data_IF_846609744448
#
_entry.id   IF_846609744448
#
_cell.length_a   1.000
_cell.length_b   1.000
_cell.length_c   1.000
_cell.angle_alpha   90.00
_cell.angle_beta   90.00
_cell.angle_gamma   90.00
#
_symmetry.space_group_name_H-M   'P 1'
#
loop_
_entity.id
_entity.type
_entity.pdbx_description
1 polymer ?
#
# COMPACT_ATOMS: atom_id res chain seq x y z
N UNK A 1 20.85 5.87 9.85
CA UNK A 1 19.21 6.60 9.10
C UNK A 1 18.26 5.63 9.70
N UNK A 2 17.40 6.89 10.10
CA UNK A 2 16.25 5.98 10.34
C UNK A 2 15.48 5.60 9.32
N UNK A 3 14.31 4.76 9.28
CA UNK A 3 13.32 4.25 8.51
C UNK A 3 12.18 4.55 8.23
N UNK A 4 11.57 4.82 6.75
CA UNK A 4 10.94 5.78 6.47
C UNK A 4 9.57 5.75 7.37
N UNK A 5 9.16 4.57 7.71
CA UNK A 5 7.35 4.69 8.22
C UNK A 5 8.03 4.81 10.22
N UNK A 6 8.90 5.00 10.85
CA UNK A 6 9.98 5.43 11.82
C UNK A 6 9.63 6.64 12.18
N UNK A 7 10.04 7.67 11.24
CA UNK A 7 10.28 8.97 10.55
C UNK A 7 9.15 9.79 10.50
N UNK A 8 7.81 8.59 10.23
CA UNK A 8 6.81 9.13 9.47
C UNK A 8 5.97 9.13 10.84
N UNK A 9 5.87 8.23 12.08
CA UNK A 9 5.16 7.72 13.02
C UNK A 9 5.91 8.45 14.37
N UNK A 10 7.09 8.78 14.18
CA UNK A 10 7.76 9.36 15.00
C UNK A 10 7.44 8.57 16.08
N UNK A 11 7.18 9.09 17.47
CA UNK A 11 6.99 8.31 18.89
C UNK A 11 5.61 7.16 18.65
N UNK A 12 4.88 7.42 18.13
CA UNK A 12 3.60 6.54 17.82
C UNK A 12 4.28 5.43 17.22
N UNK A 13 5.62 5.11 16.37
CA UNK A 13 6.02 3.74 16.03
C UNK A 13 6.21 2.86 17.15
N UNK A 14 6.65 3.19 18.06
CA UNK A 14 6.71 2.35 19.18
C UNK A 14 5.51 1.40 20.06
N UNK A 15 4.24 2.38 19.46
CA UNK A 15 3.28 1.80 19.93
C UNK A 15 2.22 0.46 19.29
N UNK A 16 3.20 0.34 17.82
CA UNK A 16 3.24 -0.67 16.89
C UNK A 16 2.89 -2.18 17.43
N UNK A 17 2.28 -2.95 16.97
CA UNK A 17 2.92 -4.38 17.93
C UNK A 17 4.40 -4.51 16.50
N UNK A 18 5.34 -6.11 17.43
CA UNK A 18 6.43 -6.18 16.76
C UNK A 18 6.53 -6.45 15.69
N UNK A 19 5.35 -7.30 14.95
CA UNK A 19 5.59 -7.97 13.62
C UNK A 19 5.30 -6.33 12.61
N UNK A 20 4.52 -5.26 12.91
CA UNK A 20 4.55 -3.82 11.85
C UNK A 20 5.73 -3.61 12.46
N UNK A 21 6.40 -3.10 13.20
CA UNK A 21 7.98 -2.65 13.81
C UNK A 21 8.50 -3.16 12.73
N UNK A 22 8.97 -4.86 12.65
CA UNK A 22 9.73 -5.35 12.00
C UNK A 22 9.37 -5.19 10.73
N UNK A 23 7.96 -5.64 10.03
CA UNK A 23 7.57 -5.44 8.60
C UNK A 23 8.35 -4.02 7.94
N UNK A 24 8.11 -2.87 8.99
CA UNK A 24 8.46 -1.35 8.44
C UNK A 24 10.20 -0.98 9.09
N UNK A 25 10.88 -1.81 9.41
CA UNK A 25 12.08 -1.97 9.60
C UNK A 25 12.78 -2.10 8.35
N UNK A 26 12.83 -1.33 7.37
CA UNK A 26 13.63 -1.64 5.94
C UNK A 26 15.24 -0.53 6.45
N UNK A 27 15.88 -1.11 6.98
CA UNK A 27 17.17 -0.84 6.84
C UNK A 27 18.43 -0.93 5.67
N UNK A 28 18.04 -2.37 5.18
CA UNK A 28 18.72 -2.80 4.13
C UNK A 28 17.30 -3.38 3.15
N UNK A 29 17.77 -3.94 2.10
CA UNK A 29 16.68 -4.69 1.32
C UNK A 29 15.89 -6.05 1.75
N UNK A 30 14.41 -5.98 1.65
CA UNK A 30 13.97 -7.23 2.41
C UNK A 30 13.11 -7.56 1.67
N UNK A 31 12.58 -8.97 1.64
CA UNK A 31 11.31 -9.82 1.01
C UNK A 31 11.12 -10.13 1.96
N UNK A 32 9.39 -10.64 1.25
CA UNK A 32 8.29 -10.68 2.09
C UNK A 32 7.58 -11.53 1.09
N UNK A 33 6.50 -12.53 1.37
CA UNK A 33 6.05 -12.98 0.90
C UNK A 33 4.01 -13.15 1.82
N UNK A 34 3.38 -13.22 0.55
CA UNK A 34 1.95 -13.25 0.59
C UNK A 34 1.40 -13.74 -0.24
N UNK A 35 -0.02 -14.49 0.66
CA UNK A 35 -1.51 -14.86 -0.42
C UNK A 35 -2.88 -13.97 -0.03
N UNK A 36 -2.92 -13.58 -1.17
CA UNK A 36 -4.55 -12.41 -1.21
C UNK A 36 -5.53 -13.06 -1.90
N UNK A 37 -6.31 -12.55 -1.37
CA UNK A 37 -8.05 -12.58 -1.77
C UNK A 37 -8.03 -11.36 -2.76
N UNK A 38 -8.50 -11.50 -3.84
CA UNK A 38 -8.54 -9.70 -5.06
C UNK A 38 -9.77 -10.02 -5.62
N UNK A 39 -10.38 -8.93 -4.72
CA UNK A 39 -11.54 -8.95 -5.12
C UNK A 39 -11.90 -7.64 -6.32
N UNK A 40 -12.21 -7.70 -7.57
CA UNK A 40 -12.67 -6.69 -8.12
C UNK A 40 -13.80 -5.91 -8.36
N UNK A 41 -14.76 -4.99 -8.38
CA UNK A 41 -15.65 -4.63 -8.84
C UNK A 41 -16.25 -4.95 -10.36
N UNK A 42 -17.45 -5.36 -10.79
CA UNK A 42 -17.87 -5.74 -12.19
C UNK A 42 -17.51 -4.47 -13.31
N UNK A 43 -17.74 -5.14 -14.24
CA UNK A 43 -18.01 -4.50 -15.21
C UNK A 43 -16.66 -3.82 -16.03
N UNK A 44 -16.72 -3.17 -17.49
CA UNK A 44 -15.89 -3.14 -18.60
C UNK A 44 -14.59 -1.98 -17.99
N UNK A 45 -15.64 -0.97 -17.46
CA UNK A 45 -14.65 0.34 -17.16
C UNK A 45 -13.87 0.01 -16.57
N UNK A 46 -14.13 -0.78 -14.96
CA UNK A 46 -13.12 -1.19 -13.86
C UNK A 46 -12.05 -1.91 -13.94
N UNK A 47 -12.54 -2.94 -15.09
CA UNK A 47 -11.48 -3.70 -15.80
C UNK A 47 -10.76 -2.74 -16.35
N UNK A 48 -10.59 -1.62 -17.37
CA UNK A 48 -9.90 -1.35 -18.12
C UNK A 48 -9.20 -0.56 -17.28
N UNK A 49 -9.25 0.79 -16.13
CA UNK A 49 -8.84 1.19 -15.11
C UNK A 49 -8.42 0.18 -14.29
N UNK A 50 -8.32 -0.85 -14.05
CA UNK A 50 -7.73 -2.00 -13.32
C UNK A 50 -6.08 -2.24 -14.08
N UNK A 51 -6.46 -2.78 -15.42
CA UNK A 51 -5.97 -2.82 -16.79
C UNK A 51 -4.59 -1.58 -16.74
N UNK A 52 -5.07 0.16 -16.72
CA UNK A 52 -3.92 0.89 -16.90
C UNK A 52 -3.43 0.99 -15.34
N UNK A 53 -3.76 0.75 -13.82
CA UNK A 53 -3.37 0.81 -13.00
C UNK A 53 -2.17 -0.65 -12.68
N UNK A 54 -2.76 -1.24 -13.43
CA UNK A 54 -1.68 -2.70 -13.60
C UNK A 54 -1.82 -3.26 -12.20
N UNK A 55 -3.20 -3.16 -11.59
CA UNK A 55 -3.61 -3.61 -10.38
C UNK A 55 -3.51 -4.93 -10.84
N UNK A 56 -3.88 -5.92 -10.13
CA UNK A 56 -3.82 -7.50 -9.99
C UNK A 56 -5.21 -8.33 -10.28
N UNK A 57 -5.13 -9.42 -10.87
CA UNK A 57 -6.75 -10.07 -11.57
C UNK A 57 -7.26 -10.30 -10.24
N UNK A 58 -8.77 -10.70 -10.25
CA UNK A 58 -9.38 -11.06 -8.72
C UNK A 58 -8.76 -12.51 -8.75
N UNK A 59 -8.96 -12.85 -7.80
CA UNK A 59 -8.44 -14.53 -7.26
C UNK A 59 -8.28 -14.94 -5.86
N UNK A 60 -8.87 -16.30 -5.83
CA UNK A 60 -8.33 -16.40 -4.78
C UNK A 60 -6.92 -17.16 -4.10
N UNK A 61 -6.59 -17.06 -3.06
CA UNK A 61 -4.85 -17.27 -2.72
C UNK A 61 -3.81 -16.88 -3.94
N UNK A 62 -4.11 -15.34 -4.37
CA UNK A 62 -2.88 -15.34 -5.15
C UNK A 62 -1.89 -14.93 -4.43
N UNK A 63 -0.60 -15.84 -5.31
CA UNK A 63 0.61 -15.73 -4.71
C UNK A 63 1.28 -14.00 -5.01
N UNK A 64 1.80 -13.79 -3.89
CA UNK A 64 2.42 -12.05 -3.65
C UNK A 64 3.49 -12.22 -3.45
N UNK A 65 4.92 -11.90 -4.29
CA UNK A 65 6.10 -11.42 -3.46
C UNK A 65 6.34 -10.00 -3.55
N UNK A 66 6.65 -9.45 -2.30
CA UNK A 66 7.47 -7.80 -2.01
C UNK A 66 8.84 -7.88 -1.82
N UNK A 67 9.59 -6.99 -2.76
CA UNK A 67 10.71 -6.63 -2.50
C UNK A 67 10.31 -5.12 -2.30
N UNK A 68 11.13 -4.40 -0.90
CA UNK A 68 11.31 -3.44 -0.57
C UNK A 68 12.74 -3.25 -0.60
N UNK A 69 13.27 -2.04 -1.48
CA UNK A 69 14.84 -1.61 -1.08
C UNK A 69 14.81 -0.39 -0.88
N UNK A 70 15.87 0.10 0.31
CA UNK A 70 15.68 1.50 1.01
C UNK A 70 16.53 2.13 0.00
N UNK A 71 16.24 3.49 -0.40
CA UNK A 71 16.89 4.56 -1.42
C UNK A 71 16.94 6.09 -0.24
N UNK A 72 18.13 6.03 -0.87
CA UNK A 72 18.15 7.80 0.09
C UNK A 72 16.88 8.89 0.92
N UNK A 73 16.49 8.49 1.84
CA UNK A 73 14.94 8.91 2.74
C UNK A 73 13.61 8.14 1.65
N UNK A 74 13.96 7.48 1.14
CA UNK A 74 12.74 7.25 0.37
C UNK A 74 12.95 5.52 0.67
N UNK A 75 11.71 4.58 -0.13
CA UNK A 75 11.41 3.19 -0.17
C UNK A 75 11.19 2.95 -1.39
N UNK A 76 11.95 1.87 -2.35
CA UNK A 76 10.99 1.35 -3.37
C UNK A 76 10.59 -0.04 -3.10
N UNK A 77 9.59 -0.37 -3.64
CA UNK A 77 8.37 -1.27 -3.51
C UNK A 77 8.18 -1.85 -4.51
N UNK A 78 8.53 -3.04 -4.67
CA UNK A 78 8.24 -4.07 -5.68
C UNK A 78 7.26 -5.11 -5.44
N UNK A 79 6.18 -4.99 -5.61
CA UNK A 79 5.04 -6.47 -5.03
C UNK A 79 4.87 -7.10 -6.94
N UNK A 80 4.88 -8.29 -6.76
CA UNK A 80 4.99 -9.41 -7.83
C UNK A 80 4.12 -10.04 -7.67
N UNK A 81 2.59 -10.23 -8.59
CA UNK A 81 1.50 -10.85 -8.57
C UNK A 81 1.57 -11.81 -9.49
N UNK A 82 2.16 -13.32 -9.72
CA UNK A 82 2.39 -14.15 -10.89
C UNK A 82 3.38 -13.05 -11.84
N UNK A 83 3.09 -12.96 -13.45
CA UNK A 83 3.51 -12.34 -13.80
C UNK A 83 3.43 -10.58 -13.88
N UNK A 84 2.70 -10.41 -12.76
CA UNK A 84 2.30 -8.87 -13.13
C UNK A 84 3.26 -8.40 -11.77
N UNK A 85 3.84 -7.51 -12.50
CA UNK A 85 5.01 -6.40 -11.39
C UNK A 85 4.03 -5.04 -11.34
N UNK A 86 4.05 -4.13 -10.21
CA UNK A 86 3.37 -3.31 -9.48
C UNK A 86 4.48 -2.77 -8.94
N UNK A 87 5.42 -1.69 -9.10
CA UNK A 87 6.38 -0.86 -8.46
C UNK A 87 5.90 0.51 -8.04
N UNK A 88 6.33 0.83 -6.75
CA UNK A 88 6.09 2.00 -6.34
C UNK A 88 7.37 2.51 -5.73
N UNK A 89 7.20 4.08 -5.30
CA UNK A 89 8.47 4.40 -4.64
C UNK A 89 7.34 5.29 -3.17
N UNK A 90 8.27 5.25 -2.30
CA UNK A 90 7.41 5.59 -1.26
C UNK A 90 8.35 6.58 -0.09
N UNK A 91 7.98 7.94 0.08
CA UNK A 91 8.74 8.81 0.86
C UNK A 91 7.88 9.78 1.57
N UNK A 92 8.69 10.54 3.00
CA UNK A 92 8.06 11.26 3.43
C UNK A 92 7.80 12.77 2.59
N UNK A 93 6.67 13.52 2.92
CA UNK A 93 6.76 14.78 2.87
C UNK A 93 5.39 15.38 3.36
N UNK A 94 5.85 16.84 3.91
CA UNK A 94 4.85 17.43 5.12
C UNK A 94 3.95 16.34 6.02
N UNK A 95 4.81 15.53 6.98
CA UNK A 95 3.82 14.69 7.40
C UNK A 95 3.01 13.71 7.28
N UNK A 96 2.91 13.28 5.92
CA UNK A 96 1.85 12.52 4.78
C UNK A 96 3.59 11.39 4.17
N UNK A 97 2.94 10.51 3.95
CA UNK A 97 3.66 9.05 3.45
C UNK A 97 3.35 9.36 1.99
N UNK A 98 3.74 9.73 0.98
CA UNK A 98 3.67 9.88 -0.16
C UNK A 98 3.78 8.59 -0.76
N UNK A 99 3.25 7.65 -1.95
CA UNK A 99 3.11 7.23 -2.35
C UNK A 99 3.24 7.24 -4.14
N UNK A 100 4.21 7.03 -4.91
CA UNK A 100 4.27 6.84 -7.00
C UNK A 100 4.05 5.70 -6.94
N UNK A 101 3.08 5.53 -8.11
CA UNK A 101 2.80 4.38 -8.32
C UNK A 101 2.73 5.21 -10.13
N UNK A 102 3.60 4.53 -11.18
CA UNK A 102 3.27 5.20 -12.73
C UNK A 102 3.34 6.73 -12.26
N UNK A 103 1.76 7.18 -12.94
CA UNK A 103 1.89 8.70 -13.64
C UNK A 103 0.45 8.73 -12.19
N UNK A 104 0.52 7.92 -11.58
CA UNK A 104 -0.76 8.10 -9.98
C UNK A 104 0.36 8.49 -9.05
N UNK A 105 -0.07 9.57 -8.15
CA UNK A 105 0.66 9.66 -6.81
C UNK A 105 -0.52 9.52 -5.47
N UNK A 106 -0.48 9.48 -4.61
CA UNK A 106 -1.10 9.17 -3.87
C UNK A 106 -0.16 9.63 -1.91
N UNK A 107 -1.21 10.39 -1.49
CA UNK A 107 -0.73 11.21 -0.19
C UNK A 107 -1.50 10.60 1.27
N UNK A 108 -1.22 9.79 2.19
CA UNK A 108 -1.52 9.09 2.82
C UNK A 108 -1.25 9.99 4.33
N UNK A 109 -1.97 9.79 5.25
CA UNK A 109 -1.71 10.14 6.68
C UNK A 109 -1.99 9.24 7.23
N UNK A 110 -1.24 8.58 8.06
CA UNK A 110 -0.87 7.50 8.89
C UNK A 110 -1.28 7.43 10.09
N UNK A 111 -2.04 6.48 10.55
CA UNK A 111 -3.06 6.40 12.12
C UNK A 111 -2.44 5.51 12.70
N UNK A 112 -1.71 5.53 14.07
CA UNK A 112 -1.59 4.12 14.65
C UNK A 112 -2.58 4.10 16.12
N UNK A 113 -3.29 3.25 15.62
CA UNK A 113 -4.72 2.73 16.21
C UNK A 113 -4.17 0.84 16.79
N UNK A 114 -3.25 0.67 17.78
CA UNK A 114 -2.74 -0.72 17.67
C UNK A 114 -4.11 -1.56 17.90
N UNK A 115 -4.04 -2.56 17.24
CA UNK A 115 -3.05 -3.57 16.66
C UNK A 115 -2.30 -2.99 15.34
N UNK A 116 -3.19 -2.02 14.83
CA UNK A 116 -3.32 -1.71 13.69
C UNK A 116 -2.42 -0.40 13.19
N UNK A 117 -1.92 0.14 11.87
CA UNK A 117 -1.85 1.15 11.26
C UNK A 117 -2.94 1.34 10.01
N UNK A 118 -3.38 2.67 10.45
CA UNK A 118 -4.30 2.95 9.25
C UNK A 118 -3.79 4.12 8.45
N UNK A 119 -3.95 3.58 7.04
CA UNK A 119 -3.65 4.80 5.89
C UNK A 119 -4.93 5.53 5.26
N UNK A 120 -4.89 6.70 5.60
CA UNK A 120 -5.75 7.61 5.19
C UNK A 120 -5.64 8.40 3.97
N UNK A 121 -5.59 8.34 2.49
CA UNK A 121 -5.67 8.65 1.50
C UNK A 121 -6.04 10.21 1.49
N UNK A 122 -5.17 11.04 1.54
CA UNK A 122 -5.63 12.83 1.87
C UNK A 122 -5.48 13.83 0.55
N UNK A 123 -4.42 13.16 -0.38
CA UNK A 123 -4.16 13.66 -1.29
C UNK A 123 -4.03 12.82 -2.46
N UNK A 124 -4.05 13.15 -4.08
CA UNK A 124 -3.89 12.42 -5.28
C UNK A 124 -3.72 12.86 -6.21
N UNK A 125 -3.15 12.65 -7.27
CA UNK A 125 -2.22 13.43 -8.33
C UNK A 125 -2.71 12.58 -9.78
N UNK A 126 -2.96 12.44 -10.77
CA UNK A 126 -2.68 11.76 -11.77
C UNK A 126 -2.12 12.85 -12.74
N UNK A 127 -1.10 12.00 -14.07
CA UNK A 127 -0.67 12.85 -15.21
C UNK A 127 -0.05 13.96 -14.32
N UNK A 128 0.69 14.26 -12.65
CA UNK A 128 1.11 15.27 -12.26
C UNK A 128 -0.38 16.38 -11.70
N UNK A 129 -1.56 16.72 -12.37
CA UNK A 129 -2.84 17.28 -11.72
C UNK A 129 -3.23 16.97 -10.51
N UNK A 130 -3.26 17.75 -9.64
CA UNK A 130 -4.13 17.82 -8.31
C UNK A 130 -5.59 17.06 -8.53
N UNK A 131 -5.62 15.72 -8.45
CA UNK A 131 -7.23 15.34 -8.24
C UNK A 131 -7.76 15.60 -7.39
N UNK A 132 -9.23 16.37 -7.65
CA UNK A 132 -10.22 16.26 -6.24
C UNK A 132 -10.44 15.65 -5.64
N UNK A 133 -10.65 15.47 -4.41
CA UNK A 133 -10.89 14.09 -3.80
C UNK A 133 -12.06 12.93 -3.63
N UNK A 134 -13.02 14.14 -4.34
CA UNK A 134 -14.23 13.39 -4.68
C UNK A 134 -14.26 12.96 -6.09
N UNK A 135 -12.88 13.15 -7.00
CA UNK A 135 -12.33 12.44 -8.32
C UNK A 135 -11.49 11.82 -8.38
N UNK A 136 -10.60 11.79 -7.07
CA UNK A 136 -9.33 10.75 -7.10
C UNK A 136 -9.87 9.37 -6.36
N UNK A 137 -9.57 8.24 -6.94
CA UNK A 137 -9.49 6.58 -6.31
C UNK A 137 -9.11 6.79 -4.85
N UNK A 138 -10.32 6.22 -4.73
CA UNK A 138 -10.76 6.20 -2.86
C UNK A 138 -9.75 5.35 -2.61
N UNK A 139 -8.84 5.37 -1.29
CA UNK A 139 -7.65 4.28 -0.65
C UNK A 139 -7.87 4.64 0.86
N UNK A 140 -8.21 3.48 1.36
CA UNK A 140 -7.76 2.84 2.61
C UNK A 140 -7.00 1.75 2.43
N UNK A 141 -5.86 1.74 3.50
CA UNK A 141 -5.27 0.77 3.76
C UNK A 141 -5.60 0.37 5.34
N UNK A 142 -5.55 -0.85 6.16
CA UNK A 142 -5.46 -1.12 6.91
C UNK A 142 -3.94 -2.35 7.42
N UNK A 143 -2.93 -2.19 7.96
CA UNK A 143 -2.34 -3.20 8.27
C UNK A 143 -2.15 -3.60 9.66
N UNK A 144 -2.20 -4.94 9.84
CA UNK A 144 -2.77 -5.51 11.38
C UNK A 144 -1.70 -5.90 11.41
N UNK A 145 -1.08 -6.19 13.36
CA UNK A 145 0.55 -6.75 13.38
C UNK A 145 -0.17 -7.78 13.58
N UNK A 146 -0.04 -9.29 13.16
CA UNK A 146 -0.28 -10.48 13.80
C UNK A 146 1.36 -11.24 14.23
N UNK A 147 0.73 -12.61 15.40
CA UNK A 147 1.80 -13.44 15.39
C UNK A 147 2.60 -13.68 14.42
N UNK A 148 2.08 -13.70 13.09
CA UNK A 148 2.69 -14.76 12.06
C UNK A 148 3.06 -14.07 10.71
N UNK A 149 2.85 -12.57 11.26
CA UNK A 149 2.94 -11.68 9.97
C UNK A 149 1.89 -10.65 10.31
N UNK A 150 1.91 -9.35 9.06
CA UNK A 150 1.18 -8.40 9.11
C UNK A 150 -0.10 -8.65 8.18
N UNK A 151 -1.66 -8.44 8.36
CA UNK A 151 -2.51 -8.47 7.67
C UNK A 151 -2.56 -7.19 7.31
N UNK A 152 -3.06 -7.84 5.96
CA UNK A 152 -3.59 -6.15 5.26
C UNK A 152 -4.48 -6.28 4.75
N UNK A 153 -5.64 -5.17 4.91
CA UNK A 153 -6.73 -5.09 4.02
C UNK A 153 -6.42 -3.46 3.01
N UNK A 154 -6.43 -3.36 1.70
CA UNK A 154 -6.52 -2.51 0.88
C UNK A 154 -7.60 -1.99 -0.06
N UNK A 155 -8.42 -1.35 -0.07
CA UNK A 155 -9.47 -0.73 -0.50
C UNK A 155 -9.41 0.24 -1.41
N UNK A 156 -9.22 0.24 -3.00
CA UNK A 156 -9.54 0.84 -3.81
C UNK A 156 -10.67 1.40 -4.32
N UNK A 157 -11.58 2.69 -4.36
CA UNK A 157 -12.66 2.89 -4.98
C UNK A 157 -12.53 4.00 -5.54
N UNK A 158 -13.70 4.10 -6.77
CA UNK A 158 -13.80 5.41 -7.04
C UNK A 158 -15.00 6.31 -7.35
N UNK A 159 -15.33 7.58 -7.31
CA UNK A 159 -16.23 7.54 -6.82
C UNK A 159 -17.66 7.54 -7.37
N UNK A 160 -17.92 7.57 -8.87
CA UNK A 160 -19.15 6.90 -9.47
C UNK A 160 -19.07 5.38 -9.22
N UNK A 161 -18.04 4.85 -9.50
CA UNK A 161 -17.24 2.69 -9.72
C UNK A 161 -17.62 2.27 -8.38
N UNK A 162 -17.47 2.88 -7.32
CA UNK A 162 -17.53 2.32 -6.09
C UNK A 162 -16.21 1.78 -6.02
N UNK A 163 -16.72 0.57 -5.72
CA UNK A 163 -14.77 -0.48 -5.40
C UNK A 163 -14.12 -0.53 -6.43
N UNK A 164 -13.17 -0.35 -6.63
CA UNK A 164 -12.83 -1.12 -7.99
C UNK A 164 -11.84 -2.05 -7.97
N UNK A 165 -10.76 -2.38 -6.40
CA UNK A 165 -10.67 -3.66 -6.03
C UNK A 165 -10.03 -3.55 -4.47
N UNK A 166 -10.27 -4.98 -4.11
CA UNK A 166 -9.63 -4.65 -2.63
C UNK A 166 -9.33 -6.62 -2.71
N UNK A 167 -8.00 -6.11 -1.82
CA UNK A 167 -7.15 -7.21 -1.81
C UNK A 167 -6.77 -7.15 -0.06
N UNK A 168 -7.05 -8.14 0.25
CA UNK A 168 -6.95 -9.03 1.48
C UNK A 168 -6.02 -10.01 1.63
N UNK A 169 -4.51 -10.42 2.69
CA UNK A 169 -3.96 -10.95 3.01
C UNK A 169 -3.34 -11.03 3.92
N UNK A 170 -2.32 -12.08 4.01
CA UNK A 170 -1.20 -11.86 5.35
C UNK A 170 0.07 -12.20 4.44
N UNK A 171 0.95 -10.66 5.10
CA UNK A 171 2.20 -10.83 4.63
C UNK A 171 3.25 -11.23 5.67
N UNK A 172 4.12 -12.02 5.28
CA UNK A 172 5.41 -12.64 6.28
C UNK A 172 6.35 -12.25 5.62
N UNK A 173 7.46 -11.68 6.47
CA UNK A 173 9.20 -12.50 6.01
C UNK A 173 9.31 -13.45 5.19
N UNK A 174 10.20 -13.36 4.35
CA UNK A 174 11.12 -14.20 3.80
C UNK A 174 12.37 -15.04 4.27
#
# INVERSE_FOLDING_TARGET
MTFLYRRLLGQDYERLPASLQDFHHIDRERHFQARFKITRGPGLLRALLCRLGRLPASGENVPMRLRVTPEEGRERWVRQFGEQVLESVQWEKDGLLHERLGPVRLAFKLHVEPPALRLELKKAWGLGIRLPLWLAPGGSGIEVGQDDGVAILVRATAPILGQLVQYEGLVQGE
#
